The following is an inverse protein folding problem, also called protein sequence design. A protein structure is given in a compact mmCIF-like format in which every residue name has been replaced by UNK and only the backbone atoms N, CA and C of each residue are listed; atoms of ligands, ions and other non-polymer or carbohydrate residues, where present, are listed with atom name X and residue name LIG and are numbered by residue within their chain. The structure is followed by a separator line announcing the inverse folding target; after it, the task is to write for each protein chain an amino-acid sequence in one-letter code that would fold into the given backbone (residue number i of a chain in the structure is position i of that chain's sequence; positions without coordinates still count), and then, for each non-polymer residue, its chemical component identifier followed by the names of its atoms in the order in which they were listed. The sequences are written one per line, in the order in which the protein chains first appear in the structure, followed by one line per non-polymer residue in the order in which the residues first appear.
data_IF_585929876456
#
_entry.id   IF_585929876456
#
_cell.length_a   1.000
_cell.length_b   1.000
_cell.length_c   1.000
_cell.angle_alpha   90.00
_cell.angle_beta   90.00
_cell.angle_gamma   90.00
#
_symmetry.space_group_name_H-M   'P 1'
#
loop_
_entity.id
_entity.type
_entity.pdbx_description
1 polymer ?
#
# COMPACT_ATOMS: atom_id res chain seq x y z
N UNK A 1 7.32 -13.82 -4.22
CA UNK A 1 6.13 -14.97 -3.66
C UNK A 1 5.30 -14.91 -3.97
N UNK A 2 4.51 -15.92 -4.24
CA UNK A 2 2.90 -16.29 -4.53
C UNK A 2 2.93 -17.48 -3.35
N UNK A 3 1.36 -17.12 -2.80
CA UNK A 3 1.00 -17.70 -1.09
C UNK A 3 -0.51 -17.96 -2.21
N UNK A 4 -1.12 -19.16 -1.97
CA UNK A 4 -1.93 -19.85 -2.58
C UNK A 4 -2.28 -21.15 -2.46
N UNK A 5 -3.67 -21.67 -2.12
CA UNK A 5 -3.65 -22.87 -2.07
C UNK A 5 -3.98 -23.48 -3.29
N UNK A 6 -4.64 -23.25 -4.35
CA UNK A 6 -4.87 -24.17 -5.05
C UNK A 6 -3.53 -24.31 -6.49
N UNK A 7 -3.06 -25.15 -6.83
CA UNK A 7 -1.81 -25.11 -7.49
C UNK A 7 -2.10 -25.00 -9.01
N UNK A 8 -3.53 -24.73 -9.44
CA UNK A 8 -3.58 -24.81 -10.55
C UNK A 8 -3.05 -22.78 -10.89
N UNK A 9 -3.67 -21.86 -9.52
CA UNK A 9 -3.82 -20.67 -9.80
C UNK A 9 -1.71 -20.29 -9.64
N UNK A 10 -1.26 -20.97 -8.41
CA UNK A 10 0.09 -20.96 -8.50
C UNK A 10 1.14 -21.29 -9.96
N UNK A 11 0.58 -22.45 -10.94
CA UNK A 11 0.78 -22.62 -12.16
C UNK A 11 0.68 -21.02 -13.04
N UNK A 12 -0.14 -21.07 -12.77
CA UNK A 12 -0.69 -19.60 -13.92
C UNK A 12 0.12 -18.49 -13.55
N UNK A 13 -0.34 -18.03 -12.36
CA UNK A 13 0.55 -16.86 -11.90
C UNK A 13 2.10 -16.97 -12.25
N UNK A 14 2.89 -18.18 -11.50
CA UNK A 14 4.02 -18.66 -11.79
C UNK A 14 4.47 -18.44 -13.57
N UNK A 15 3.74 -19.15 -14.02
CA UNK A 15 4.21 -19.11 -16.19
C UNK A 15 4.10 -17.97 -15.86
N UNK A 16 2.80 -16.75 -16.09
CA UNK A 16 2.64 -14.67 -16.13
C UNK A 16 4.24 -14.46 -16.03
N UNK A 17 4.28 -14.96 -14.53
CA UNK A 17 5.45 -13.84 -14.09
C UNK A 17 6.84 -14.03 -14.58
N UNK A 18 7.32 -15.52 -14.98
CA UNK A 18 8.35 -16.12 -15.54
C UNK A 18 8.44 -15.42 -17.08
N UNK A 19 7.45 -15.06 -17.54
CA UNK A 19 7.42 -14.83 -18.84
C UNK A 19 7.82 -12.91 -18.99
N UNK A 20 7.53 -12.62 -17.92
CA UNK A 20 7.93 -11.23 -17.88
C UNK A 20 9.52 -10.65 -17.16
N UNK A 21 9.76 -12.16 -16.78
CA UNK A 21 11.47 -12.01 -16.05
C UNK A 21 11.79 -11.97 -14.83
N UNK A 22 10.38 -12.40 -13.89
CA UNK A 22 10.41 -12.73 -12.46
C UNK A 22 10.52 -13.78 -11.97
N UNK A 23 11.35 -14.36 -10.90
CA UNK A 23 11.53 -15.58 -10.12
C UNK A 23 10.51 -15.86 -9.02
N UNK A 24 9.68 -16.99 -9.51
CA UNK A 24 8.50 -17.27 -8.40
C UNK A 24 8.84 -18.27 -7.49
N UNK A 25 8.75 -18.27 -6.65
CA UNK A 25 8.48 -19.12 -5.05
C UNK A 25 7.30 -19.11 -4.70
N UNK A 26 6.91 -20.29 -4.19
CA UNK A 26 5.13 -20.72 -4.02
C UNK A 26 5.08 -21.33 -2.16
N UNK A 27 4.19 -20.35 -1.72
CA UNK A 27 3.85 -21.30 -0.35
C UNK A 27 2.40 -21.87 -0.36
N UNK A 28 2.20 -22.45 0.36
CA UNK A 28 0.49 -23.13 -0.12
C UNK A 28 -0.16 -23.00 1.25
N UNK A 29 0.32 -21.80 2.24
CA UNK A 29 -0.57 -21.43 3.16
C UNK A 29 -0.04 -20.32 3.93
N UNK A 30 -0.42 -19.73 4.96
CA UNK A 30 -0.23 -18.07 5.95
C UNK A 30 0.62 -18.62 6.68
N UNK A 31 1.41 -19.91 7.18
CA UNK A 31 2.23 -20.32 8.34
C UNK A 31 3.69 -19.97 7.16
N UNK A 32 3.41 -21.23 6.29
CA UNK A 32 4.58 -20.98 5.67
C UNK A 32 5.39 -19.62 4.76
N UNK A 33 4.02 -19.21 4.43
CA UNK A 33 4.46 -17.69 3.84
C UNK A 33 5.24 -17.02 4.81
N UNK A 34 4.88 -16.81 6.19
CA UNK A 34 5.79 -15.95 7.23
C UNK A 34 7.26 -16.28 7.24
N UNK A 35 6.78 -18.05 7.12
CA UNK A 35 8.31 -18.47 7.52
C UNK A 35 9.40 -18.07 6.51
N UNK A 36 9.00 -18.51 4.87
CA UNK A 36 9.70 -18.12 3.87
C UNK A 36 9.86 -16.32 3.63
N UNK A 37 9.26 -15.59 4.11
CA UNK A 37 9.05 -14.34 3.67
C UNK A 37 10.63 -13.80 4.80
N UNK A 38 10.92 -14.24 6.23
CA UNK A 38 12.15 -14.14 6.63
C UNK A 38 12.83 -14.62 5.75
N UNK A 39 12.90 -15.97 5.57
CA UNK A 39 14.55 -16.86 5.03
C UNK A 39 14.36 -16.53 3.66
N UNK A 40 13.21 -16.32 2.69
CA UNK A 40 14.29 -15.81 1.40
C UNK A 40 13.84 -14.40 0.86
N UNK A 41 13.46 -13.59 1.57
CA UNK A 41 13.29 -12.49 1.74
C UNK A 41 13.02 -11.39 0.12
N UNK A 42 11.30 -12.10 -0.08
CA UNK A 42 11.03 -11.62 -1.87
C UNK A 42 10.46 -10.15 -1.88
N UNK A 43 10.98 -9.96 -3.23
CA UNK A 43 10.69 -8.75 -3.28
C UNK A 43 9.21 -8.29 -3.52
N UNK A 44 8.54 -9.23 -3.35
CA UNK A 44 6.80 -9.10 -3.06
C UNK A 44 6.55 -10.24 -2.90
N UNK A 45 5.20 -10.47 -2.19
CA UNK A 45 4.21 -11.12 -2.07
C UNK A 45 2.88 -11.05 -2.62
N UNK A 46 2.04 -12.08 -3.72
CA UNK A 46 0.79 -12.27 -3.59
C UNK A 46 0.64 -12.84 -2.58
N UNK A 47 -0.78 -13.09 -1.96
CA UNK A 47 -1.02 -13.48 -1.06
C UNK A 47 -2.48 -13.31 -0.61
N UNK A 48 -3.08 -15.05 -1.33
CA UNK A 48 -4.37 -15.25 -1.04
C UNK A 48 -5.27 -15.13 0.56
N UNK A 49 -6.01 -14.16 0.68
CA UNK A 49 -6.77 -13.97 1.86
C UNK A 49 -7.26 -15.30 2.54
N UNK A 50 -7.43 -16.26 1.56
CA UNK A 50 -8.65 -17.58 2.05
C UNK A 50 -7.60 -18.81 1.89
N UNK A 51 -7.67 -19.42 3.40
CA UNK A 51 -6.71 -20.63 3.01
C UNK A 51 -7.34 -21.79 4.58
N UNK A 52 -7.50 -23.11 3.60
CA UNK A 52 -8.48 -24.09 4.67
C UNK A 52 -8.18 -24.10 6.16
N UNK A 53 -6.48 -24.32 5.78
CA UNK A 53 -5.58 -24.25 7.58
C UNK A 53 -5.06 -23.21 8.24
N UNK A 54 -4.94 -22.59 8.88
CA UNK A 54 -3.88 -21.59 9.52
C UNK A 54 -4.20 -20.55 9.45
N UNK A 55 -3.55 -19.20 9.80
CA UNK A 55 -3.61 -17.83 9.87
C UNK A 55 -4.04 -17.62 8.42
N UNK A 56 -4.95 -16.94 8.18
CA UNK A 56 -5.58 -16.27 7.14
C UNK A 56 -4.76 -15.20 6.41
N UNK A 57 -5.09 -15.06 5.18
CA UNK A 57 -4.21 -13.86 4.31
C UNK A 57 -3.89 -12.48 4.97
N UNK A 58 -5.32 -12.11 5.87
CA UNK A 58 -4.61 -11.09 6.50
C UNK A 58 -4.20 -11.16 7.98
N UNK A 59 -4.27 -12.19 8.86
CA UNK A 59 -3.30 -12.75 9.50
C UNK A 59 -2.19 -12.41 9.08
N UNK A 60 -1.96 -13.42 8.70
CA UNK A 60 -0.42 -13.84 7.86
C UNK A 60 0.18 -12.14 7.23
N UNK A 61 -0.51 -11.02 6.55
CA UNK A 61 -0.08 -10.33 6.15
C UNK A 61 0.12 -9.45 7.55
N UNK A 62 -0.51 -9.52 8.53
CA UNK A 62 0.02 -9.13 10.08
C UNK A 62 0.93 -9.23 10.74
N UNK A 63 1.10 -10.56 10.60
CA UNK A 63 2.21 -11.17 11.21
C UNK A 63 3.58 -10.86 10.33
N UNK A 64 3.92 -10.90 9.18
CA UNK A 64 5.03 -10.29 7.89
C UNK A 64 5.15 -9.02 8.61
N UNK A 65 4.12 -8.02 8.50
CA UNK A 65 4.35 -6.43 8.72
C UNK A 65 5.14 -5.98 10.24
N UNK A 66 5.22 -7.48 11.25
CA UNK A 66 5.80 -7.23 12.69
C UNK A 66 7.41 -7.41 12.29
N UNK A 67 7.77 -7.63 11.36
CA UNK A 67 9.51 -7.53 10.60
C UNK A 67 9.76 -7.58 9.55
N UNK A 68 8.95 -7.18 8.52
CA UNK A 68 9.07 -7.05 7.28
C UNK A 68 8.39 -6.32 6.70
N UNK A 69 8.76 -4.51 5.59
CA UNK A 69 8.08 -4.03 4.81
C UNK A 69 8.22 -4.60 3.39
N UNK A 70 7.98 -5.97 3.56
CA UNK A 70 7.93 -6.32 1.83
C UNK A 70 6.68 -6.15 1.33
N UNK A 71 6.60 -5.44 -0.08
CA UNK A 71 5.09 -5.29 -0.69
C UNK A 71 4.66 -6.72 -1.00
N UNK A 72 3.06 -6.22 -0.46
CA UNK A 72 2.03 -7.68 -0.66
C UNK A 72 1.00 -6.96 -1.31
N UNK A 73 0.42 -7.86 -2.17
CA UNK A 73 -0.47 -7.92 -3.34
C UNK A 73 -1.71 -8.81 -2.50
N UNK A 74 -2.89 -8.26 -1.79
CA UNK A 74 -3.67 -9.58 -1.60
C UNK A 74 -4.98 -9.73 -2.66
N UNK A 75 -4.91 -11.26 -3.32
CA UNK A 75 -5.56 -11.69 -4.20
C UNK A 75 -6.89 -12.04 -3.05
N UNK A 76 -7.79 -11.46 -3.83
CA UNK A 76 -9.60 -11.51 -3.20
C UNK A 76 -10.23 -12.41 -3.88
N UNK A 77 -11.61 -13.10 -3.30
CA UNK A 77 -12.14 -13.44 -4.13
C UNK A 77 -13.22 -12.71 -4.72
N UNK A 78 -13.75 -11.68 -3.81
CA UNK A 78 -15.27 -10.82 -4.71
C UNK A 78 -14.21 -8.91 -3.60
N UNK A 79 -14.61 -8.37 -4.27
CA UNK A 79 -14.53 -7.12 -3.73
C UNK A 79 -15.56 -6.29 -2.67
N UNK A 80 -16.04 -6.99 -2.13
CA UNK A 80 -16.77 -6.42 -0.77
C UNK A 80 -15.80 -5.75 -0.13
N UNK A 81 -16.36 -4.55 -0.33
CA UNK A 81 -16.08 -3.22 0.16
C UNK A 81 -15.61 -3.22 1.61
N UNK A 82 -16.12 -4.38 2.49
CA UNK A 82 -15.46 -4.59 3.73
C UNK A 82 -14.28 -5.38 3.74
N UNK A 83 -14.05 -6.32 2.28
CA UNK A 83 -13.12 -7.32 2.00
C UNK A 83 -11.54 -6.28 2.15
N UNK A 84 -11.99 -5.11 1.22
CA UNK A 84 -10.66 -4.20 0.94
C UNK A 84 -10.63 -2.96 2.42
N UNK A 85 -11.47 -3.11 3.25
CA UNK A 85 -11.32 -2.46 4.25
C UNK A 85 -10.45 -2.85 5.34
N UNK A 86 -10.72 -4.38 5.95
CA UNK A 86 -10.22 -4.99 6.28
C UNK A 86 -8.41 -5.37 5.97
N UNK A 87 -8.51 -5.48 4.61
CA UNK A 87 -7.00 -5.96 4.23
C UNK A 87 -6.04 -4.57 4.01
N UNK A 88 -6.49 -3.21 4.19
CA UNK A 88 -5.60 -1.88 4.05
C UNK A 88 -5.44 -2.39 5.61
N UNK A 89 -6.41 -2.58 6.87
CA UNK A 89 -6.30 -2.40 7.86
C UNK A 89 -5.12 -3.94 8.64
N UNK A 90 -4.99 -4.57 7.91
CA UNK A 90 -3.82 -6.00 7.68
C UNK A 90 -2.29 -5.38 7.23
N UNK A 91 -2.24 -4.15 6.49
CA UNK A 91 -0.98 -3.20 6.09
C UNK A 91 -0.76 -4.23 4.37
N UNK A 92 -1.44 -4.40 3.76
CA UNK A 92 -1.19 -4.45 2.12
C UNK A 92 -1.00 -3.47 1.55
N UNK A 93 -0.54 -3.36 0.37
CA UNK A 93 0.13 -2.38 -0.14
C UNK A 93 -0.99 -2.24 -1.65
N UNK A 94 -1.29 -3.71 -2.10
CA UNK A 94 -2.41 -3.85 -3.27
C UNK A 94 -3.64 -4.82 -2.77
N UNK A 95 -4.29 -4.68 -3.96
CA UNK A 95 -5.20 -5.68 -4.06
C UNK A 95 -5.91 -6.57 -5.69
N UNK A 96 -6.16 -7.44 -5.92
CA UNK A 96 -6.25 -8.27 -7.21
C UNK A 96 -7.33 -8.97 -7.12
N UNK A 97 -8.35 -8.71 -6.94
CA UNK A 97 -9.63 -9.22 -7.60
C UNK A 97 -9.63 -10.90 -8.19
N UNK A 98 -9.65 -11.89 -7.52
CA UNK A 98 -9.91 -13.24 -8.85
C UNK A 98 -11.65 -13.23 -9.17
N UNK A 99 -11.91 -13.59 -10.76
CA UNK A 99 -10.64 -13.82 -11.31
C UNK A 99 -9.74 -12.79 -12.40
N UNK A 100 -8.65 -12.34 -12.29
CA UNK A 100 -7.78 -11.50 -12.90
C UNK A 100 -7.09 -11.91 -13.86
N UNK A 101 -7.03 -11.16 -14.90
CA UNK A 101 -5.88 -11.55 -16.25
C UNK A 101 -5.06 -10.94 -15.55
N UNK A 102 -3.79 -11.73 -17.12
CA UNK A 102 -2.47 -11.86 -16.53
C UNK A 102 -1.96 -10.43 -17.12
N UNK A 103 -2.80 -9.48 -17.71
CA UNK A 103 -1.76 -7.91 -18.23
C UNK A 103 -2.27 -7.36 -16.94
N UNK A 104 -3.60 -7.63 -16.34
CA UNK A 104 -4.26 -6.81 -14.69
C UNK A 104 -2.46 -7.65 -13.76
N UNK A 105 -2.49 -8.59 -13.41
CA UNK A 105 -1.30 -9.02 -12.89
C UNK A 105 -0.17 -8.28 -13.18
N UNK A 106 0.20 -8.57 -13.82
CA UNK A 106 1.91 -7.87 -14.41
C UNK A 106 1.99 -6.73 -13.94
N UNK A 107 0.84 -5.98 -14.32
CA UNK A 107 0.38 -4.46 -13.88
C UNK A 107 0.75 -3.68 -12.94
N UNK A 108 -0.05 -4.84 -11.66
CA UNK A 108 -0.07 -4.29 -10.47
C UNK A 108 1.34 -4.71 -10.01
N UNK A 109 2.05 -6.18 -10.22
CA UNK A 109 3.46 -6.36 -9.57
C UNK A 109 4.38 -5.25 -10.11
N UNK A 110 4.16 -4.80 -11.34
CA UNK A 110 5.23 -3.66 -11.83
C UNK A 110 4.86 -2.01 -10.86
N UNK A 111 3.46 -2.16 -10.89
CA UNK A 111 3.11 -0.57 -10.03
C UNK A 111 3.92 -0.70 -8.89
N UNK A 112 3.53 -1.78 -8.09
CA UNK A 112 4.27 -2.04 -6.58
C UNK A 112 5.24 -2.14 -6.43
N UNK A 113 6.31 -3.09 -7.39
CA UNK A 113 7.73 -2.67 -7.57
C UNK A 113 8.22 -1.80 -7.67
N UNK A 114 7.76 -0.70 -8.42
CA UNK A 114 8.26 0.92 -8.80
C UNK A 114 8.42 1.30 -7.75
N UNK A 115 7.54 1.36 -6.99
CA UNK A 115 7.40 2.40 -5.87
C UNK A 115 8.64 1.95 -4.85
N UNK A 116 8.75 0.42 -4.81
CA UNK A 116 10.18 -0.09 -4.32
C UNK A 116 11.49 0.29 -4.52
N UNK A 117 11.40 1.09 -6.01
CA UNK A 117 12.36 1.20 -6.97
C UNK A 117 12.72 2.66 -7.35
N UNK A 118 12.15 3.30 -7.00
CA UNK A 118 11.98 4.65 -7.20
C UNK A 118 13.35 5.57 -6.31
N UNK A 119 14.12 5.96 -6.65
CA UNK A 119 15.44 6.63 -5.99
C UNK A 119 14.76 8.16 -5.68
N UNK A 120 14.32 7.94 -4.02
CA UNK A 120 14.00 9.39 -4.08
C UNK A 120 15.10 10.28 -4.07
N UNK A 121 14.30 10.93 -5.04
CA UNK A 121 15.39 12.57 -4.95
C UNK A 121 15.72 12.78 -3.49
N UNK A 122 16.40 13.08 -3.11
CA UNK A 122 17.36 13.23 -1.98
C UNK A 122 16.35 15.02 -1.20
N UNK A 123 15.35 15.09 -1.11
CA UNK A 123 14.79 16.18 -0.29
C UNK A 123 15.42 15.46 0.68
N UNK A 124 16.65 16.33 1.19
CA UNK A 124 17.00 16.85 2.54
C UNK A 124 16.25 17.37 3.96
N UNK A 125 15.41 18.14 2.53
CA UNK A 125 14.36 18.78 4.07
C UNK A 125 13.22 17.79 4.57
N UNK A 126 13.11 18.51 6.02
CA UNK A 126 11.54 17.92 6.50
C UNK A 126 10.73 18.88 6.45
N UNK A 127 9.45 18.17 6.28
CA UNK A 127 8.41 19.35 6.39
C UNK A 127 7.74 19.22 7.59
N UNK A 128 7.41 20.56 8.50
CA UNK A 128 6.32 20.58 9.71
C UNK A 128 4.98 21.16 9.15
N UNK A 129 4.05 20.33 9.92
CA UNK A 129 2.48 21.12 9.39
C UNK A 129 2.12 21.27 11.29
N UNK A 130 2.15 22.37 11.70
CA UNK A 130 1.80 22.10 13.31
C UNK A 130 2.75 20.99 14.09
N UNK A 131 1.79 20.00 14.55
CA UNK A 131 2.46 18.87 14.94
C UNK A 131 3.19 17.82 14.39
N UNK A 132 2.35 17.68 13.10
CA UNK A 132 2.91 16.63 12.22
C UNK A 132 4.52 16.79 11.70
N UNK A 133 4.97 16.14 11.61
CA UNK A 133 6.56 16.47 11.01
C UNK A 133 7.01 15.15 10.20
N UNK A 134 7.24 15.39 8.68
CA UNK A 134 7.56 14.43 7.66
C UNK A 134 8.86 14.49 7.62
N UNK A 135 10.00 13.41 7.55
CA UNK A 135 11.32 13.59 7.35
C UNK A 135 11.67 12.55 5.83
N UNK A 136 11.38 13.33 4.59
CA UNK A 136 11.90 12.71 3.47
C UNK A 136 13.05 11.72 3.87
N UNK A 137 14.06 12.02 4.25
CA UNK A 137 15.30 11.68 3.95
C UNK A 137 15.77 10.04 4.99
N UNK A 138 14.97 10.39 6.02
CA UNK A 138 14.78 9.04 7.21
C UNK A 138 13.36 8.47 6.77
N UNK A 139 12.56 8.51 5.55
CA UNK A 139 10.75 7.94 5.46
C UNK A 139 9.93 8.04 6.76
N UNK A 140 10.43 8.98 7.82
CA UNK A 140 9.52 8.81 9.32
C UNK A 140 9.04 9.91 8.92
N UNK A 141 7.38 9.71 10.36
CA UNK A 141 6.57 10.78 10.06
C UNK A 141 6.67 10.76 11.78
N UNK A 142 6.15 11.71 12.35
CA UNK A 142 5.55 12.24 13.60
C UNK A 142 4.81 12.88 13.75
N UNK A 143 3.65 12.82 15.10
CA UNK A 143 2.54 13.67 15.49
C UNK A 143 2.71 13.63 16.87
N UNK A 144 2.58 15.07 17.51
CA UNK A 144 2.73 15.39 18.82
C UNK A 144 4.01 14.51 19.01
N UNK A 145 4.67 14.45 18.33
CA UNK A 145 6.51 13.98 18.93
C UNK A 145 6.48 12.31 18.84
N UNK A 146 5.07 11.88 18.55
CA UNK A 146 5.26 10.42 18.30
C UNK A 146 5.45 9.85 17.18
N UNK A 147 6.42 8.89 16.95
CA UNK A 147 6.78 8.18 15.70
C UNK A 147 5.30 7.51 15.17
N UNK A 148 4.60 7.38 13.85
CA UNK A 148 3.95 6.74 13.41
C UNK A 148 3.99 5.90 12.42
N UNK A 149 3.99 4.61 12.44
CA UNK A 149 4.10 3.50 11.44
C UNK A 149 3.44 3.54 10.52
N UNK A 150 3.54 3.85 9.11
CA UNK A 150 3.03 3.81 7.64
C UNK A 150 3.48 3.20 6.91
N UNK A 151 2.35 2.01 5.95
CA UNK A 151 2.76 1.30 4.60
C UNK A 151 3.46 2.19 3.90
N UNK A 152 4.27 1.62 3.23
CA UNK A 152 4.90 2.08 1.74
C UNK A 152 3.95 3.20 1.04
N UNK A 153 2.50 2.40 0.99
CA UNK A 153 1.58 2.86 -0.06
C UNK A 153 1.37 4.48 0.87
N UNK A 154 0.96 4.31 2.18
CA UNK A 154 0.56 5.23 3.38
C UNK A 154 1.62 6.68 2.83
N UNK A 155 2.76 5.95 3.04
CA UNK A 155 4.03 7.16 3.06
C UNK A 155 4.70 7.53 1.60
N UNK A 156 3.95 7.12 0.92
CA UNK A 156 4.41 7.79 -1.00
C UNK A 156 2.86 8.15 -1.04
N UNK A 157 1.97 8.12 -0.66
CA UNK A 157 0.50 8.75 -0.69
C UNK A 157 0.80 10.11 0.29
N UNK A 158 1.07 10.31 1.84
CA UNK A 158 1.41 11.07 2.43
C UNK A 158 2.42 12.06 1.91
N UNK A 159 3.72 11.46 1.11
CA UNK A 159 4.35 12.58 0.55
C UNK A 159 4.42 13.11 -0.75
N UNK A 160 3.20 12.46 -1.42
CA UNK A 160 2.85 13.36 -2.67
C UNK A 160 2.22 14.56 -2.31
N UNK A 161 1.42 14.46 -1.19
CA UNK A 161 0.52 15.64 -0.94
C UNK A 161 1.31 16.41 -0.26
N UNK A 162 2.25 16.20 0.71
CA UNK A 162 3.45 16.76 1.26
C UNK A 162 4.89 17.53 0.54
N UNK A 163 4.21 17.17 -0.40
CA UNK A 163 5.40 17.98 -1.89
C UNK A 163 4.57 18.70 -2.47
N UNK A 164 2.94 19.11 -1.86
CA UNK A 164 2.47 20.59 -2.69
C UNK A 164 1.94 20.60 -1.51
N UNK A 165 2.00 21.35 -0.29
CA UNK A 165 1.55 21.63 0.76
C UNK A 165 0.69 22.59 0.65
N UNK A 166 -0.75 22.72 1.02
CA UNK A 166 -1.68 23.93 0.65
C UNK A 166 -2.63 24.16 -0.53
N UNK A 167 -1.42 23.18 -1.27
CA UNK A 167 -2.33 23.00 -2.70
C UNK A 167 -3.06 21.67 -2.95
N UNK A 168 -4.63 21.72 -3.56
CA UNK A 168 -5.28 20.44 -3.93
C UNK A 168 -4.71 19.57 -4.86
N UNK A 169 -4.23 18.58 -4.60
CA UNK A 169 -3.90 17.38 -5.48
C UNK A 169 -5.24 17.04 -6.19
N UNK A 170 -5.29 16.72 -7.51
CA UNK A 170 -6.22 15.97 -7.88
C UNK A 170 -6.85 14.47 -7.91
N UNK A 171 -7.64 13.80 -7.63
CA UNK A 171 -7.43 12.52 -7.59
C UNK A 171 -7.03 11.74 -8.64
N UNK A 172 -6.98 11.83 -10.16
CA UNK A 172 -6.06 11.26 -10.98
C UNK A 172 -4.37 11.62 -10.19
N UNK A 173 -4.13 12.49 -10.59
CA UNK A 173 -2.87 12.93 -10.40
C UNK A 173 -2.28 12.29 -9.08
N UNK A 174 -3.04 12.15 -8.08
CA UNK A 174 -1.99 11.29 -7.03
C UNK A 174 -2.44 9.66 -7.09
N UNK A 175 -3.57 9.16 -8.02
CA UNK A 175 -3.32 7.94 -8.72
C UNK A 175 -2.23 7.72 -8.90
N UNK A 176 -2.63 8.37 -10.72
CA UNK A 176 -0.90 8.03 -11.24
C UNK A 176 -0.09 8.06 -10.69
N UNK A 177 0.64 8.82 -9.37
CA UNK A 177 1.67 9.32 -9.27
C UNK A 177 2.20 8.22 -7.97
N UNK A 178 0.94 7.59 -7.21
CA UNK A 178 1.25 6.82 -6.37
C UNK A 178 0.83 5.21 -7.13
N UNK A 179 0.25 5.19 -7.92
CA UNK A 179 -0.29 3.95 -8.53
C UNK A 179 -0.03 3.24 -9.68
N UNK A 180 0.29 4.58 -10.20
CA UNK A 180 0.21 4.55 -11.93
C UNK A 180 -1.05 4.52 -12.85
N UNK A 181 -0.71 4.78 -14.08
CA UNK A 181 -1.89 5.48 -14.75
C UNK A 181 -2.91 4.56 -15.34
N UNK A 182 -3.22 2.83 -14.95
CA UNK A 182 -4.11 2.03 -14.63
C UNK A 182 -5.15 2.09 -13.61
N UNK A 183 -4.74 2.87 -12.16
CA UNK A 183 -5.65 3.24 -11.35
C UNK A 183 -6.08 4.48 -11.52
N UNK A 184 -5.88 5.24 -12.51
CA UNK A 184 -6.71 6.78 -12.69
C UNK A 184 -8.15 6.77 -12.57
N UNK A 185 -8.63 5.87 -12.45
CA UNK A 185 -9.76 6.05 -12.01
C UNK A 185 -10.73 4.98 -10.68
N UNK A 186 -9.90 4.42 -10.66
CA UNK A 186 -9.94 3.79 -8.98
C UNK A 186 -10.35 5.25 -7.75
N UNK A 187 -11.20 5.50 -7.49
CA UNK A 187 -11.60 6.72 -6.72
C UNK A 187 -11.19 6.23 -5.42
N UNK A 188 -12.42 5.06 -5.37
CA UNK A 188 -12.41 4.63 -4.09
C UNK A 188 -10.94 4.01 -3.29
N UNK A 189 -10.29 3.13 -4.40
CA UNK A 189 -9.48 3.16 -3.65
C UNK A 189 -8.21 4.38 -3.04
N UNK A 190 -8.13 5.04 -3.59
CA UNK A 190 -7.65 6.75 -2.74
C UNK A 190 -8.43 6.85 -1.67
N UNK A 191 -10.10 6.89 -1.62
CA UNK A 191 -10.41 7.21 -0.09
C UNK A 191 -10.25 6.55 0.51
N UNK A 192 -9.72 5.01 0.40
CA UNK A 192 -9.81 3.80 1.48
C UNK A 192 -8.49 4.83 2.27
N UNK A 193 -7.39 4.95 1.05
CA UNK A 193 -5.79 5.23 1.73
C UNK A 193 -6.00 6.63 2.40
N UNK A 194 -6.44 7.43 1.97
CA UNK A 194 -6.88 8.62 2.87
C UNK A 194 -7.16 8.96 4.01
N UNK A 195 -8.56 7.69 4.31
CA UNK A 195 -8.84 7.40 5.49
C UNK A 195 -7.98 6.72 6.55
N UNK A 196 -7.32 5.55 6.10
CA UNK A 196 -6.38 5.10 6.31
C UNK A 196 -5.30 6.52 7.00
N UNK A 197 -4.99 7.04 6.11
CA UNK A 197 -3.91 8.39 7.17
C UNK A 197 -4.38 8.88 7.70
N UNK A 198 -5.23 9.20 7.84
CA UNK A 198 -6.54 10.39 8.49
C UNK A 198 -6.61 9.33 10.10
N UNK A 199 -6.99 7.69 10.26
CA UNK A 199 -6.70 7.23 11.29
C UNK A 199 -5.64 7.21 12.17
N UNK A 200 -4.13 7.32 11.39
CA UNK A 200 -2.84 7.30 12.10
C UNK A 200 -2.71 8.55 12.21
N UNK A 201 -2.99 9.75 11.90
CA UNK A 201 -2.16 11.28 11.47
C UNK A 201 -2.75 12.18 12.48
N UNK A 202 -4.54 12.03 12.29
CA UNK A 202 -5.16 12.88 13.11
C UNK A 202 -5.78 12.90 14.30
N UNK A 203 -5.87 13.66 15.22
CA UNK A 203 -6.37 13.42 16.14
C UNK A 203 -7.83 12.70 16.09
N UNK A 204 -8.40 13.59 15.13
CA UNK A 204 -10.14 12.83 14.65
C UNK A 204 -10.23 12.67 13.14
N UNK A 205 -9.85 12.07 12.79
CA UNK A 205 -10.34 11.27 11.37
C UNK A 205 -11.66 12.05 10.49
N UNK A 206 -13.04 11.80 11.52
CA UNK A 206 -14.02 12.57 10.76
C UNK A 206 -13.57 14.17 10.64
N UNK A 207 -13.16 14.88 11.21
CA UNK A 207 -12.52 16.34 11.27
C UNK A 207 -11.23 16.59 11.11
N UNK A 208 -10.79 16.10 10.07
CA UNK A 208 -9.47 16.30 9.58
C UNK A 208 -8.60 17.91 9.66
N UNK A 209 -7.22 17.84 10.23
CA UNK A 209 -6.96 18.88 10.71
C UNK A 209 -5.51 19.05 9.44
N UNK A 210 -5.07 17.74 9.06
CA UNK A 210 -4.02 17.82 7.65
C UNK A 210 -4.11 17.46 6.68
N UNK A 211 -4.96 16.33 6.09
CA UNK A 211 -5.60 15.93 5.32
C UNK A 211 -6.92 16.52 4.73
N UNK A 212 -7.34 17.71 3.81
CA UNK A 212 -8.15 18.16 3.60
C UNK A 212 -8.89 17.63 2.15
N UNK A 213 -10.01 17.42 2.17
CA UNK A 213 -10.72 17.00 1.31
C UNK A 213 -11.09 17.61 0.30
N UNK A 214 -11.50 18.47 -0.75
CA UNK A 214 -11.79 19.18 -1.55
C UNK A 214 -13.05 18.10 -2.21
N UNK A 215 -14.24 18.93 -2.18
CA UNK A 215 -15.18 17.79 -2.54
C UNK A 215 -15.17 17.53 -4.05
N UNK A 216 -15.07 16.70 -4.49
CA UNK A 216 -15.17 16.41 -6.38
C UNK A 216 -13.98 16.70 -7.18
N UNK A 217 -13.01 17.04 -6.18
CA UNK A 217 -11.58 17.53 -6.93
C UNK A 217 -10.43 16.71 -6.78
N UNK A 218 -10.10 16.81 -5.08
CA UNK A 218 -9.24 15.94 -4.13
C UNK A 218 -8.85 16.09 -3.44
N UNK A 219 -7.06 16.07 -2.62
CA UNK A 219 -7.19 15.90 -1.08
C UNK A 219 -6.08 17.04 -1.52
N UNK A 220 -5.73 17.94 -0.03
CA UNK A 220 -4.61 19.02 0.38
C UNK A 220 -4.13 18.60 1.32
N UNK A 221 -2.83 18.65 1.48
CA UNK A 221 -2.17 18.78 2.60
C UNK A 221 -2.58 19.99 3.36
N UNK A 222 -2.75 20.56 4.32
CA UNK A 222 -3.34 22.03 5.08
C UNK A 222 -2.10 21.27 6.13
N UNK A 223 -0.96 22.77 5.89
CA UNK A 223 -0.11 23.30 6.88
C UNK A 223 0.26 24.48 7.02
N UNK A 224 -0.98 24.62 8.23
CA UNK A 224 -0.76 25.75 8.85
C UNK A 224 0.34 26.45 8.98
N UNK A 225 1.32 27.79 8.85
CA UNK A 225 2.32 28.33 9.02
C UNK A 225 1.74 28.78 10.12
N UNK A 226 2.92 28.01 11.08
CA UNK A 226 2.99 29.07 12.61
C UNK A 226 3.71 30.29 12.37
N UNK A 227 2.76 31.45 12.74
CA UNK A 227 3.10 33.00 12.95
C UNK A 227 3.68 32.89 13.92
#
# INVERSE_FOLDING_TARGET
MIVEDQPQVIRLVTEVLRTVGYDVIAASNGETAIEMTAMEQPALILLDIMFPQGPDGFEACRHIRQFSDVPIIMLTAKAKENDKLSGFDAGADDYLTKPFNAKELVARVRAVLRRTCQPDEIITASLKCGELVINFARHSVKVSGKEVSLTRTEYSLLRQLALNPNRVMLHRDLLNAVWGQEYVDDIDYLRAYIRYLRMKLEKDPSNPKYIITSPGVGYMLACQDQE
#
